data_IF_656618846972
#
_entry.id   IF_656618846972
#
_cell.length_a   1.000
_cell.length_b   1.000
_cell.length_c   1.000
_cell.angle_alpha   90.00
_cell.angle_beta   90.00
_cell.angle_gamma   90.00
#
_symmetry.space_group_name_H-M   'P 1'
#
loop_
_entity.id
_entity.type
_entity.pdbx_description
1 polymer ?
#
# COMPACT_ATOMS: atom_id res chain seq x y z
N UNK A 1 -4.93 16.06 -15.66
CA UNK A 1 -5.10 16.39 -14.18
C UNK A 1 -4.65 15.12 -13.00
N UNK A 2 -3.58 16.07 -12.19
CA UNK A 2 -2.92 14.55 -11.20
C UNK A 2 -3.63 14.45 -10.27
N UNK A 3 -4.46 13.26 -9.94
CA UNK A 3 -4.93 12.55 -8.67
C UNK A 3 -3.68 12.61 -7.74
N UNK A 4 -3.35 13.77 -7.07
CA UNK A 4 -2.90 13.49 -5.62
C UNK A 4 -3.48 12.99 -4.81
N UNK A 5 -2.72 11.60 -4.30
CA UNK A 5 -3.52 10.98 -3.30
C UNK A 5 -2.59 10.14 -2.45
N UNK A 6 -1.87 11.40 -1.66
CA UNK A 6 -1.28 11.19 -0.04
C UNK A 6 -1.73 11.77 0.48
N UNK A 7 -2.56 11.94 1.48
CA UNK A 7 -2.18 12.45 2.84
C UNK A 7 -0.91 12.42 3.13
N UNK A 8 0.07 13.38 3.82
CA UNK A 8 1.46 13.01 4.03
C UNK A 8 1.64 12.02 5.10
N UNK A 9 2.08 11.01 4.46
CA UNK A 9 2.91 9.99 6.08
C UNK A 9 3.72 11.10 6.09
N UNK A 10 3.96 10.90 8.13
CA UNK A 10 4.85 10.99 8.44
C UNK A 10 5.86 9.78 7.98
N UNK A 11 7.21 10.54 8.27
CA UNK A 11 8.23 9.88 7.97
C UNK A 11 8.83 8.60 8.55
N UNK A 12 8.09 8.49 9.51
CA UNK A 12 8.08 7.23 10.42
C UNK A 12 6.78 6.31 9.70
N UNK A 13 6.03 6.69 9.41
CA UNK A 13 5.16 5.81 8.61
C UNK A 13 5.43 5.67 7.15
N UNK A 14 6.25 6.53 6.94
CA UNK A 14 6.82 6.07 5.30
C UNK A 14 7.81 5.19 5.21
N UNK A 15 8.90 5.42 6.49
CA UNK A 15 9.55 4.18 6.37
C UNK A 15 9.30 3.04 6.69
N UNK A 16 7.78 2.92 7.46
CA UNK A 16 7.31 1.66 7.78
C UNK A 16 6.86 0.73 6.65
N UNK A 17 6.24 1.49 5.76
CA UNK A 17 5.83 1.42 4.66
C UNK A 17 6.35 1.12 3.94
N UNK A 18 7.55 1.53 3.60
CA UNK A 18 9.09 1.05 2.39
C UNK A 18 8.99 -0.21 2.98
N UNK A 19 9.66 -0.29 4.39
CA UNK A 19 9.65 -1.53 4.98
C UNK A 19 8.97 -2.74 4.55
N UNK A 20 8.14 -2.19 4.46
CA UNK A 20 6.75 -3.18 4.41
C UNK A 20 6.15 -3.37 2.76
N UNK A 21 7.41 -2.90 1.40
CA UNK A 21 7.07 -2.67 0.41
C UNK A 21 8.32 -3.55 -0.07
N UNK A 22 9.66 -3.87 0.59
CA UNK A 22 10.28 -4.65 0.38
C UNK A 22 10.66 -6.14 0.73
N UNK A 23 10.08 -6.69 1.81
CA UNK A 23 9.88 -7.91 2.55
C UNK A 23 10.57 -7.59 4.08
N UNK A 24 9.93 -8.10 4.98
CA UNK A 24 10.63 -7.96 6.42
C UNK A 24 12.28 -8.05 6.40
N UNK A 25 13.14 -8.18 5.32
CA UNK A 25 14.52 -7.79 5.00
C UNK A 25 14.56 -5.71 5.90
N UNK A 26 14.87 -6.02 7.00
CA UNK A 26 15.05 -4.24 7.20
C UNK A 26 16.50 -4.17 6.21
N UNK A 27 16.03 -2.75 5.64
CA UNK A 27 17.54 -2.18 5.01
C UNK A 27 17.56 -1.98 3.64
N UNK A 28 16.02 -2.38 2.26
CA UNK A 28 15.40 -1.85 1.36
C UNK A 28 14.96 -0.48 1.38
N UNK A 29 16.02 0.52 1.89
CA UNK A 29 14.77 2.05 1.52
C UNK A 29 15.21 2.32 0.06
N UNK A 30 14.13 3.37 -0.49
CA UNK A 30 14.14 3.73 -1.63
C UNK A 30 15.56 4.63 -1.80
N UNK A 31 16.78 4.42 -1.96
CA UNK A 31 17.80 4.92 -2.31
C UNK A 31 17.52 6.11 -3.34
N UNK A 32 17.46 5.74 -4.47
CA UNK A 32 17.17 7.13 -5.79
C UNK A 32 16.19 6.70 -6.07
N UNK A 33 15.16 6.36 -6.20
CA UNK A 33 13.45 6.83 -6.51
C UNK A 33 13.26 5.38 -7.34
N UNK A 34 13.20 4.39 -7.17
CA UNK A 34 12.77 3.30 -8.03
C UNK A 34 11.47 2.94 -7.52
N UNK A 35 10.92 3.37 -6.52
CA UNK A 35 9.30 2.76 -6.05
C UNK A 35 8.22 3.83 -6.06
N UNK A 36 8.81 4.72 -7.25
CA UNK A 36 7.49 5.33 -8.15
C UNK A 36 7.00 4.77 -8.83
N UNK A 37 7.93 3.57 -9.38
CA UNK A 37 7.60 2.44 -10.52
C UNK A 37 6.61 1.57 -10.11
N UNK A 38 7.06 1.29 -9.04
CA UNK A 38 6.24 0.48 -7.62
C UNK A 38 4.40 0.82 -7.86
N UNK A 39 4.92 1.86 -6.72
CA UNK A 39 3.48 2.71 -6.83
C UNK A 39 2.58 2.75 -8.12
N UNK A 40 3.37 3.43 -9.37
CA UNK A 40 2.52 3.46 -10.33
C UNK A 40 1.55 2.13 -10.93
N UNK A 41 2.79 1.26 -10.97
CA UNK A 41 2.31 -0.28 -11.65
C UNK A 41 0.92 -0.76 -10.46
N UNK A 42 1.14 -0.57 -8.96
CA UNK A 42 0.49 -1.17 -8.21
C UNK A 42 -0.96 -0.30 -8.40
N UNK A 43 -0.79 0.78 -8.41
CA UNK A 43 -2.08 1.84 -8.21
C UNK A 43 -3.15 1.56 -9.42
N UNK A 44 -2.20 0.74 -10.91
CA UNK A 44 -2.99 0.89 -12.25
C UNK A 44 -3.50 -0.60 -12.16
N UNK A 45 -2.51 -1.71 -11.78
CA UNK A 45 -3.39 -3.35 -11.58
C UNK A 45 -3.94 -3.50 -10.37
N UNK A 46 -3.85 -2.68 -9.53
CA UNK A 46 -4.53 -3.11 -7.88
C UNK A 46 -5.08 -2.05 -7.46
N UNK A 47 -5.86 -1.33 -8.35
CA UNK A 47 -6.56 0.24 -7.38
C UNK A 47 -6.90 -0.35 -6.18
N UNK A 48 -6.43 1.09 -5.44
CA UNK A 48 -6.73 0.93 -3.38
C UNK A 48 -6.20 0.09 -2.97
N UNK A 49 -5.48 -0.71 -3.35
CA UNK A 49 -4.59 -1.65 -2.27
C UNK A 49 -3.28 -0.63 -1.83
N UNK A 50 -2.69 -1.20 -0.50
CA UNK A 50 -1.86 -1.04 0.10
C UNK A 50 -1.13 -2.19 0.49
N UNK A 51 0.17 -1.55 0.75
CA UNK A 51 1.15 -2.29 1.47
C UNK A 51 0.69 -2.50 2.99
N UNK A 52 -0.08 -2.00 3.55
CA UNK A 52 -0.38 -1.67 5.19
C UNK A 52 -1.46 -2.30 5.26
N UNK A 53 -2.26 -3.00 4.30
CA UNK A 53 -2.95 -3.83 4.19
C UNK A 53 -3.29 -5.38 4.67
N UNK A 54 -3.82 -5.66 6.16
CA UNK A 54 -3.61 -6.79 6.50
C UNK A 54 -4.88 -7.88 6.12
N UNK A 55 -6.12 -7.82 6.07
CA UNK A 55 -7.57 -8.74 6.18
C UNK A 55 -8.42 -7.81 5.52
N UNK A 56 -8.76 -8.47 4.34
CA UNK A 56 -9.90 -7.67 3.41
C UNK A 56 -11.42 -7.47 4.32
N UNK A 57 -11.66 -7.53 5.20
CA UNK A 57 -12.84 -7.40 6.19
C UNK A 57 -12.65 -6.36 6.94
N UNK A 58 -11.52 -5.79 6.76
CA UNK A 58 -11.46 -4.09 7.25
C UNK A 58 -12.07 -2.93 6.44
N UNK A 59 -12.21 -3.64 5.03
CA UNK A 59 -13.39 -2.78 4.09
C UNK A 59 -14.68 -3.11 4.61
N UNK A 60 -15.20 -3.71 5.41
CA UNK A 60 -16.52 -3.60 6.07
C UNK A 60 -16.83 -3.11 7.50
N UNK A 61 -15.23 -3.18 8.53
CA UNK A 61 -15.34 -2.68 9.76
C UNK A 61 -15.72 -1.40 9.95
N UNK A 62 -14.52 -0.86 9.04
CA UNK A 62 -15.02 0.85 8.84
C UNK A 62 -16.24 1.11 8.49
N UNK A 63 -16.74 1.07 7.45
CA UNK A 63 -18.16 1.53 6.83
C UNK A 63 -19.12 1.15 8.46
N UNK A 64 -19.14 0.08 8.84
CA UNK A 64 -19.93 -0.13 10.06
C UNK A 64 -19.57 0.74 11.49
N UNK A 65 -18.67 1.22 11.80
CA UNK A 65 -18.06 1.88 12.33
C UNK A 65 -18.70 3.33 11.80
N UNK A 66 -18.98 4.30 11.21
CA UNK A 66 -19.47 5.38 10.33
C UNK A 66 -21.16 4.90 10.92
N UNK A 67 -21.76 3.42 10.24
CA UNK A 67 -23.12 3.19 10.39
C UNK A 67 -23.49 3.40 12.04
N UNK A 68 -23.15 2.88 13.08
CA UNK A 68 -22.80 2.74 13.94
C UNK A 68 -23.40 4.14 14.57
N UNK A 69 -22.45 5.20 14.28
CA UNK A 69 -22.37 6.44 14.21
C UNK A 69 -23.70 6.90 14.06
N UNK A 70 -24.11 7.19 12.56
CA UNK A 70 -25.42 7.95 12.08
C UNK A 70 -26.06 7.50 12.95
N UNK A 71 -26.38 5.71 13.12
CA UNK A 71 -27.70 5.72 14.05
C UNK A 71 -27.80 5.94 15.47
N UNK A 72 -26.70 5.99 16.23
CA UNK A 72 -26.85 6.07 17.42
C UNK A 72 -26.89 7.35 18.14
N UNK A 73 -26.31 8.47 16.91
CA UNK A 73 -26.12 9.54 17.33
C UNK A 73 -25.94 10.26 18.99
N UNK A 74 -24.58 9.85 19.27
CA UNK A 74 -23.90 10.16 20.51
C UNK A 74 -24.10 12.09 20.57
N UNK A 75 -24.68 11.88 21.57
CA UNK A 75 -24.52 13.71 21.99
C UNK A 75 -23.31 14.41 21.45
N UNK A 76 -23.57 15.86 21.04
CA UNK A 76 -22.23 16.27 20.13
C UNK A 76 -20.95 16.29 21.31
N UNK A 77 -19.78 15.98 21.21
CA UNK A 77 -18.48 15.55 21.86
C UNK A 77 -17.42 15.56 20.42
N UNK A 78 -17.91 15.92 19.85
CA UNK A 78 -16.84 15.80 18.31
C UNK A 78 -16.90 13.95 17.40
N UNK A 79 -18.07 14.04 16.71
CA UNK A 79 -17.98 12.96 15.88
C UNK A 79 -16.06 12.18 15.49
N UNK A 80 -15.54 13.07 15.13
CA UNK A 80 -13.97 12.88 14.85
C UNK A 80 -13.24 11.55 15.92
N UNK A 81 -13.68 12.43 17.26
CA UNK A 81 -13.52 11.63 18.52
C UNK A 81 -14.11 10.46 18.64
N UNK A 82 -15.25 10.67 18.45
CA UNK A 82 -16.00 9.23 18.80
C UNK A 82 -16.12 8.20 17.82
N UNK A 83 -15.74 8.40 16.47
CA UNK A 83 -15.56 7.46 15.92
C UNK A 83 -13.49 7.03 15.63
N UNK A 84 -12.38 7.85 16.50
CA UNK A 84 -11.62 7.39 16.60
C UNK A 84 -11.23 6.33 17.90
N UNK A 85 -12.23 7.18 18.96
CA UNK A 85 -12.82 6.24 20.03
C UNK A 85 -13.23 4.67 20.02
N UNK A 86 -13.87 4.51 18.89
CA UNK A 86 -14.73 3.62 18.50
C UNK A 86 -13.30 2.72 17.31
N UNK A 87 -12.91 3.38 16.76
CA UNK A 87 -11.89 2.37 15.59
C UNK A 87 -10.52 1.79 16.78
N UNK A 88 -10.18 2.61 17.88
CA UNK A 88 -9.86 2.12 19.22
C UNK A 88 -10.51 0.94 19.42
N UNK A 89 -11.44 0.94 20.17
CA UNK A 89 -12.09 -0.10 20.77
C UNK A 89 -12.34 -1.37 19.89
N UNK A 90 -12.61 -0.87 18.45
CA UNK A 90 -12.33 -1.93 17.69
C UNK A 90 -11.48 -3.08 17.48
N UNK A 91 -9.87 -1.78 17.40
CA UNK A 91 -8.40 -3.07 17.79
C UNK A 91 -8.56 -3.99 18.76
N UNK A 92 -8.58 -3.43 20.21
CA UNK A 92 -9.25 -4.52 21.37
C UNK A 92 -9.94 -5.94 21.43
N UNK A 93 -11.21 -5.45 20.60
CA UNK A 93 -12.04 -6.66 20.33
C UNK A 93 -11.61 -7.88 19.15
N UNK A 94 -10.33 -7.36 18.47
CA UNK A 94 -9.80 -7.71 17.79
C UNK A 94 -8.59 -8.70 18.14
N UNK A 95 -7.83 -7.86 19.26
CA UNK A 95 -6.60 -8.58 19.48
C UNK A 95 -7.07 -9.64 20.51
N UNK A 96 -6.23 -10.72 20.16
CA UNK A 96 -5.95 -12.29 20.61
C UNK A 96 -5.70 -11.86 22.21
N UNK A 97 -6.36 -12.61 23.41
CA UNK A 97 -6.40 -13.00 24.40
C UNK A 97 -6.34 -14.72 24.76
N UNK A 98 -5.20 -14.80 25.40
CA UNK A 98 -4.83 -16.03 26.00
C UNK A 98 -6.54 -16.42 26.86
N UNK A 99 -6.62 -17.47 26.91
CA UNK A 99 -8.30 -18.02 27.56
C UNK A 99 -9.13 -17.48 26.56
N UNK A 100 -9.56 -16.64 26.46
CA UNK A 100 -10.65 -15.26 25.50
C UNK A 100 -10.79 -15.84 24.07
N UNK A 101 -9.60 -15.52 23.44
CA UNK A 101 -9.38 -16.19 21.64
C UNK A 101 -9.44 -14.75 21.45
N UNK A 102 -9.92 -14.34 20.34
CA UNK A 102 -9.65 -12.87 18.90
C UNK A 102 -8.20 -13.88 17.83
N UNK A 103 -7.92 -12.73 17.34
CA UNK A 103 -7.30 -12.80 16.28
C UNK A 103 -5.53 -12.69 16.76
N UNK A 104 -5.31 -13.83 16.21
CA UNK A 104 -3.62 -13.73 15.85
C UNK A 104 -3.08 -13.49 15.74
N UNK A 105 -3.44 -12.62 14.10
CA UNK A 105 -2.78 -12.11 13.16
C UNK A 105 -3.38 -10.72 12.63
N UNK A 106 -2.97 -10.36 12.08
CA UNK A 106 -4.03 -9.24 11.06
C UNK A 106 -4.52 -7.71 11.63
N UNK A 107 -4.40 -7.70 12.99
CA UNK A 107 -4.90 -7.29 14.05
C UNK A 107 -3.99 -5.33 13.66
N UNK A 108 -4.23 -4.42 12.94
CA UNK A 108 -3.66 -2.95 12.81
C UNK A 108 -3.98 -2.52 14.70
N UNK A 109 -2.97 -2.74 15.10
CA UNK A 109 -2.06 -2.16 16.24
C UNK A 109 -2.61 -3.06 17.11
N UNK A 110 -2.63 -4.08 17.04
CA UNK A 110 -3.02 -4.84 18.37
C UNK A 110 -1.71 -5.16 19.22
N UNK A 111 -0.15 -4.93 18.46
CA UNK A 111 0.79 -5.13 19.41
C UNK A 111 1.06 -4.48 20.30
N UNK A 112 0.96 -3.14 20.10
CA UNK A 112 0.76 -1.69 20.91
C UNK A 112 -0.14 -1.05 21.75
N UNK A 113 -1.23 -1.75 21.73
CA UNK A 113 -2.57 -1.72 22.12
C UNK A 113 -2.18 -1.90 23.73
N UNK A 114 -3.02 -1.32 24.38
CA UNK A 114 -4.08 -0.41 24.57
C UNK A 114 -3.34 1.36 23.99
N UNK A 115 -2.32 1.08 23.36
CA UNK A 115 -1.67 2.55 22.71
C UNK A 115 -2.31 3.39 21.39
N UNK A 116 -2.18 4.23 21.39
CA UNK A 116 -2.52 5.12 20.19
C UNK A 116 -1.51 4.74 19.26
N UNK A 117 -2.54 4.61 17.58
CA UNK A 117 -1.29 4.04 16.78
C UNK A 117 -1.43 5.42 15.39
N UNK A 118 -0.12 5.89 15.25
CA UNK A 118 -0.83 6.72 13.84
C UNK A 118 -1.15 6.55 12.84
N UNK A 119 -1.39 4.83 12.12
CA UNK A 119 -1.67 4.58 10.89
C UNK A 119 -3.31 3.53 11.39
N UNK A 120 -4.40 4.06 11.80
CA UNK A 120 -5.35 3.23 12.16
C UNK A 120 -5.91 2.50 11.15
N UNK A 121 -7.11 1.88 10.78
CA UNK A 121 -7.50 1.37 10.11
C UNK A 121 -8.26 1.97 8.88
N UNK A 122 -9.22 3.17 9.66
CA UNK A 122 -9.60 4.20 8.18
C UNK A 122 -8.81 4.94 7.85
N UNK A 123 -7.30 5.20 8.31
CA UNK A 123 -6.30 5.61 7.87
C UNK A 123 -5.72 4.56 6.34
N UNK A 124 -5.28 3.48 6.91
CA UNK A 124 -5.09 2.36 5.97
C UNK A 124 -5.83 2.36 5.17
N UNK A 125 -6.99 2.12 4.74
CA UNK A 125 -8.20 1.31 3.86
C UNK A 125 -9.13 2.77 3.38
N UNK A 126 -8.47 3.90 3.97
CA UNK A 126 -9.62 5.01 3.22
C UNK A 126 -9.60 4.73 1.52
N UNK A 127 -8.17 4.86 1.08
CA UNK A 127 -7.90 5.15 -0.64
C UNK A 127 -9.16 3.66 -1.16
N UNK A 128 -8.97 2.41 -0.71
CA UNK A 128 -9.70 1.36 -0.75
C UNK A 128 -11.39 1.44 -0.69
N UNK A 129 -11.66 2.16 0.17
CA UNK A 129 -13.22 2.11 0.81
C UNK A 129 -13.84 3.03 -0.87
N UNK A 130 -13.04 3.88 -1.43
CA UNK A 130 -13.38 4.69 -2.42
C UNK A 130 -12.99 3.99 -3.60
N UNK A 131 -11.85 3.34 -4.10
CA UNK A 131 -11.84 2.37 -5.05
C UNK A 131 -12.33 1.49 -5.09
N UNK A 132 -12.86 1.01 -4.27
CA UNK A 132 -14.22 -0.58 -4.70
C UNK A 132 -15.29 0.41 -4.61
N UNK A 133 -15.65 1.07 -4.32
CA UNK A 133 -17.20 1.56 -4.32
C UNK A 133 -17.88 1.28 -3.17
N UNK A 134 -17.20 1.52 -1.97
CA UNK A 134 -18.37 1.39 -0.84
C UNK A 134 -18.28 2.90 -0.24
N UNK A 135 -17.23 3.81 -0.45
CA UNK A 135 -17.95 5.24 -0.20
C UNK A 135 -18.26 5.68 -2.15
N UNK A 136 -19.28 6.01 -2.17
CA UNK A 136 -19.37 6.64 -3.05
C UNK A 136 -18.83 7.95 -3.61
N UNK A 137 -18.94 8.30 -4.50
CA UNK A 137 -18.00 9.64 -5.09
C UNK A 137 -18.95 10.86 -4.78
N UNK A 138 -18.08 11.85 -4.24
CA UNK A 138 -19.06 13.30 -4.27
C UNK A 138 -19.66 13.97 -5.11
N UNK A 139 -20.18 14.88 -5.24
CA UNK A 139 -21.28 15.26 -6.20
C UNK A 139 -19.81 16.07 -7.18
N UNK A 140 -19.11 17.00 -6.32
CA UNK A 140 -18.63 17.66 -7.01
C UNK A 140 -17.25 16.69 -7.70
N UNK A 141 -17.26 15.53 -7.75
CA UNK A 141 -15.82 14.95 -7.85
C UNK A 141 -14.68 15.02 -7.36
N UNK A 142 -14.91 15.57 -5.61
CA UNK A 142 -13.50 15.27 -5.04
C UNK A 142 -14.09 13.68 -4.01
N UNK A 143 -12.89 13.23 -3.46
CA UNK A 143 -12.89 12.21 -2.85
C UNK A 143 -13.09 12.28 -1.15
N UNK A 144 -14.73 11.81 -0.52
CA UNK A 144 -14.59 12.58 0.64
C UNK A 144 -13.20 12.02 1.51
N UNK A 145 -13.55 13.36 2.66
CA UNK A 145 -11.89 12.85 3.74
C UNK A 145 -13.31 12.65 4.80
N UNK A 146 -11.85 11.74 6.12
CA UNK A 146 -12.52 11.36 7.21
C UNK A 146 -13.10 12.54 7.82
N UNK A 147 -12.12 13.71 7.80
CA UNK A 147 -12.78 14.55 8.29
C UNK A 147 -14.03 15.24 7.90
N UNK A 148 -14.56 15.11 6.51
CA UNK A 148 -16.00 15.11 5.42
C UNK A 148 -16.91 14.45 6.61
N UNK A 149 -16.48 13.68 6.17
CA UNK A 149 -17.46 12.30 7.06
C UNK A 149 -17.94 12.62 8.27
N UNK A 150 -16.95 13.41 9.33
CA UNK A 150 -17.48 13.86 11.15
C UNK A 150 -18.11 15.53 10.94
N UNK A 151 -17.99 15.80 9.68
CA UNK A 151 -19.02 16.54 9.13
C UNK A 151 -20.29 16.91 8.89
N UNK A 152 -20.46 15.54 7.99
CA UNK A 152 -21.94 15.18 7.39
C UNK A 152 -22.54 14.67 8.24
N UNK A 153 -21.94 13.84 9.36
CA UNK A 153 -22.62 13.51 10.99
C UNK A 153 -23.05 14.50 12.05
N UNK A 154 -22.33 15.09 11.59
CA UNK A 154 -22.20 16.59 12.51
C UNK A 154 -23.73 17.59 12.26
N UNK A 155 -23.58 17.34 10.92
CA UNK A 155 -24.69 18.12 10.04
C UNK A 155 -26.05 17.13 10.04
N UNK A 156 -26.07 16.21 9.94
CA UNK A 156 -27.25 15.38 9.90
C UNK A 156 -27.92 15.33 11.82
N UNK A 157 -27.48 15.58 12.51
CA UNK A 157 -27.40 15.96 13.88
C UNK A 157 -28.66 17.26 14.47
N UNK A 158 -28.20 18.36 13.72
CA UNK A 158 -29.27 19.59 13.25
C UNK A 158 -30.32 19.27 12.78
N UNK A 159 -31.07 19.49 13.34
CA UNK A 159 -33.43 19.53 12.77
C UNK A 159 -32.69 19.59 11.19
N UNK A 160 -33.36 18.15 10.68
CA UNK A 160 -33.74 18.05 9.59
C UNK A 160 -35.04 19.22 9.18
N UNK A 161 -34.19 19.79 8.63
CA UNK A 161 -35.45 20.24 7.56
C UNK A 161 -36.65 19.51 7.12
N UNK A 162 -37.59 19.56 7.35
CA UNK A 162 -38.71 18.47 6.66
C UNK A 162 -38.98 19.16 5.52
N UNK A 163 -39.19 18.44 4.27
CA UNK A 163 -40.03 19.15 3.08
C UNK A 163 -41.58 19.23 3.37
N UNK A 164 -42.11 19.67 2.92
CA UNK A 164 -43.61 20.17 2.64
C UNK A 164 -44.39 18.27 2.95
N UNK A 165 -43.58 17.31 2.73
CA UNK A 165 -44.55 16.29 2.83
C UNK A 165 -43.78 15.25 3.70
N UNK A 166 -43.55 16.19 5.11
CA UNK A 166 -42.24 15.89 6.13
C UNK A 166 -41.48 14.66 6.11
N UNK A 167 -40.74 14.93 4.87
CA UNK A 167 -39.61 13.93 4.81
C UNK A 167 -38.17 14.53 5.09
N UNK A 168 -37.16 14.48 6.14
CA UNK A 168 -36.21 15.17 6.11
C UNK A 168 -35.61 15.44 4.45
N UNK A 169 -35.37 16.63 4.79
CA UNK A 169 -34.06 17.47 3.69
C UNK A 169 -33.17 17.16 3.85
N UNK A 170 -31.99 15.55 3.63
CA UNK A 170 -31.20 15.65 3.41
C UNK A 170 -30.06 16.37 2.06
N UNK A 171 -29.62 17.66 2.28
CA UNK A 171 -28.64 18.17 1.74
C UNK A 171 -27.91 17.91 1.07
N UNK A 172 -27.37 16.46 1.55
CA UNK A 172 -26.29 15.54 1.06
C UNK A 172 -26.37 14.30 1.63
N UNK A 173 -26.54 13.52 -0.07
CA UNK A 173 -26.63 11.76 -0.04
C UNK A 173 -25.33 11.81 1.26
N UNK A 174 -25.82 10.76 2.08
CA UNK A 174 -25.02 9.95 3.17
C UNK A 174 -24.22 9.05 2.05
N UNK A 175 -22.77 9.21 1.74
CA UNK A 175 -21.83 8.53 0.57
C UNK A 175 -21.75 7.13 0.68
N UNK A 176 -21.92 6.18 2.55
CA UNK A 176 -21.90 4.72 2.19
C UNK A 176 -23.56 4.16 2.17
N UNK A 177 -23.86 3.87 1.00
CA UNK A 177 -24.91 3.35 0.49
C UNK A 177 -24.92 1.50 -0.20
N UNK A 178 -25.93 1.34 0.47
CA UNK A 178 -26.23 -0.39 -0.17
C UNK A 178 -24.79 -1.58 0.45
N UNK A 179 -24.37 -0.82 1.87
CA UNK A 179 -23.84 -2.08 2.55
C UNK A 179 -24.44 -3.14 2.84
N UNK A 180 -23.75 -3.99 3.24
CA UNK A 180 -24.33 -5.24 3.82
C UNK A 180 -24.75 -4.58 5.59
N UNK A 181 -25.85 -5.77 6.09
CA UNK A 181 -26.08 -5.19 7.21
C UNK A 181 -24.94 -6.43 8.03
N UNK A 182 -24.25 -5.12 9.26
CA UNK A 182 -23.32 -5.56 10.19
C UNK A 182 -23.80 -7.26 11.07
N UNK A 183 -23.10 -8.02 11.53
CA UNK A 183 -23.70 -9.00 12.40
C UNK A 183 -24.65 -8.36 13.41
N UNK A 184 -25.24 -9.53 13.81
CA UNK A 184 -26.57 -9.47 14.69
C UNK A 184 -25.83 -8.66 16.23
N UNK A 185 -25.09 -8.85 16.80
CA UNK A 185 -24.29 -8.25 17.87
C UNK A 185 -23.41 -7.35 17.61
N UNK A 186 -23.54 -6.71 16.43
CA UNK A 186 -22.81 -5.70 16.21
C UNK A 186 -22.83 -4.28 16.76
N UNK A 187 -24.38 -4.14 17.28
CA UNK A 187 -24.45 -2.77 18.40
C UNK A 187 -25.07 -3.46 19.69
N UNK A 188 -25.21 -4.72 20.21
CA UNK A 188 -24.98 -5.37 21.08
C UNK A 188 -23.48 -4.93 22.62
N UNK A 189 -22.59 -4.61 21.47
CA UNK A 189 -21.66 -4.59 22.66
C UNK A 189 -21.53 -3.31 23.25
N UNK A 190 -22.04 -3.86 24.64
CA UNK A 190 -21.76 -3.47 26.42
C UNK A 190 -22.00 -1.62 26.30
N UNK A 191 -22.24 -0.56 27.33
CA UNK A 191 -22.21 0.22 27.41
C UNK A 191 -21.28 1.30 26.61
N UNK A 192 -21.06 2.71 25.91
CA UNK A 192 -20.33 3.00 24.99
C UNK A 192 -19.08 3.70 26.00
N UNK A 193 -19.55 3.74 27.35
CA UNK A 193 -19.11 4.47 28.93
C UNK A 193 -18.16 3.25 29.31
N UNK A 194 -18.26 1.95 29.03
CA UNK A 194 -17.84 0.76 29.46
C UNK A 194 -16.44 0.25 29.21
N UNK A 195 -15.75 1.56 28.74
CA UNK A 195 -14.58 1.58 28.25
C UNK A 195 -13.40 0.28 29.13
N UNK A 196 -13.12 -0.46 28.65
CA UNK A 196 -12.12 -1.53 29.01
C UNK A 196 -13.00 -2.89 29.85
N UNK A 197 -14.41 -3.28 29.45
CA UNK A 197 -14.95 -4.67 30.18
C UNK A 197 -13.54 -5.57 29.57
N UNK A 198 -13.24 -6.60 30.64
CA UNK A 198 -12.56 -7.76 30.56
C UNK A 198 -13.36 -8.76 30.17
N UNK A 199 -14.69 -8.60 30.13
CA UNK A 199 -15.22 -9.71 30.38
C UNK A 199 -15.70 -10.66 28.67
N UNK A 200 -15.47 -11.84 28.79
CA UNK A 200 -14.59 -12.83 27.77
C UNK A 200 -15.99 -12.71 26.46
N UNK A 201 -17.37 -11.94 26.50
CA UNK A 201 -18.14 -11.65 25.26
C UNK A 201 -18.26 -10.55 24.51
N UNK A 202 -17.22 -10.97 22.91
CA UNK A 202 -17.04 -10.13 22.29
C UNK A 202 -16.12 -10.21 21.39
N UNK A 203 -14.97 -11.03 21.01
CA UNK A 203 -14.25 -10.89 20.44
C UNK A 203 -14.87 -11.43 18.62
N UNK A 204 -14.30 -10.04 17.85
CA UNK A 204 -14.62 -10.40 16.53
C UNK A 204 -13.30 -10.93 15.77
N UNK A 205 -13.74 -12.07 14.78
CA UNK A 205 -13.24 -12.15 13.54
C UNK A 205 -12.78 -11.32 12.49
N UNK A 206 -11.76 -11.39 11.90
CA UNK A 206 -11.23 -11.14 10.39
C UNK A 206 -11.36 -11.72 9.21
N UNK A 207 -12.26 -13.12 9.58
CA UNK A 207 -12.38 -13.94 8.22
C UNK A 207 -13.72 -13.26 8.11
N UNK A 208 -13.93 -12.89 6.73
CA UNK A 208 -15.20 -13.05 6.16
C UNK A 208 -16.26 -13.58 6.25
N UNK A 209 -17.54 -13.82 6.60
CA UNK A 209 -18.33 -14.54 6.54
C UNK A 209 -19.39 -14.82 5.05
N UNK A 210 -19.86 -15.89 4.59
CA UNK A 210 -19.83 -15.97 3.38
C UNK A 210 -21.07 -14.74 2.67
N UNK A 211 -21.62 -14.24 2.95
CA UNK A 211 -22.83 -13.17 2.70
C UNK A 211 -21.71 -11.55 2.52
N UNK A 212 -20.87 -11.73 3.51
CA UNK A 212 -19.38 -10.57 3.21
C UNK A 212 -18.55 -11.10 2.12
N UNK A 213 -18.16 -12.06 1.77
CA UNK A 213 -17.68 -12.34 1.05
C UNK A 213 -18.31 -12.23 -0.53
N UNK A 214 -19.56 -12.59 -0.91
CA UNK A 214 -19.91 -12.48 -1.57
C UNK A 214 -20.46 -10.69 -2.39
N UNK A 215 -20.34 -9.90 -1.25
CA UNK A 215 -20.77 -8.84 -0.89
C UNK A 215 -19.19 -8.01 -1.86
N UNK A 216 -18.56 -7.63 -1.09
CA UNK A 216 -16.95 -7.64 -1.16
C UNK A 216 -16.75 -8.09 -2.81
N UNK A 217 -16.37 -9.31 -2.92
CA UNK A 217 -16.08 -9.95 -4.72
C UNK A 217 -17.21 -8.87 -5.44
N UNK A 218 -17.97 -8.70 -5.19
CA UNK A 218 -19.31 -8.01 -6.21
C UNK A 218 -18.39 -6.37 -6.04
N UNK A 219 -18.27 -5.77 -4.96
CA UNK A 219 -17.12 -4.74 -5.42
C UNK A 219 -16.16 -4.83 -5.86
N UNK A 220 -15.46 -5.79 -5.79
CA UNK A 220 -13.80 -5.72 -6.12
C UNK A 220 -13.45 -6.45 -7.81
N UNK A 221 -14.99 -6.56 -8.27
CA UNK A 221 -15.60 -6.92 -9.55
C UNK A 221 -15.67 -6.00 -10.30
N UNK A 222 -16.81 -4.78 -9.65
CA UNK A 222 -16.85 -3.34 -9.89
C UNK A 222 -15.53 -2.89 -10.70
N UNK A 223 -14.31 -3.31 -9.77
CA UNK A 223 -13.55 -2.23 -10.36
C UNK A 223 -12.80 -2.47 -11.68
N UNK A 224 -12.54 -1.11 -11.73
CA UNK A 224 -12.30 -0.52 -13.62
C UNK A 224 -10.45 -0.29 -13.77
N UNK A 225 -10.25 -0.96 -14.63
CA UNK A 225 -8.75 -0.08 -15.33
C UNK A 225 -8.80 1.74 -14.49
N UNK A 226 -7.77 2.30 -14.62
CA UNK A 226 -7.40 3.59 -14.15
C UNK A 226 -7.54 4.39 -15.25
N UNK A 227 -7.02 3.59 -16.89
CA UNK A 227 -6.40 4.11 -17.72
C UNK A 227 -7.46 3.76 -19.25
N UNK A 228 -9.09 2.67 -18.93
CA UNK A 228 -9.94 2.14 -19.64
C UNK A 228 -10.98 1.97 -18.45
N UNK A 229 -11.54 2.86 -18.20
CA UNK A 229 -12.81 3.05 -17.53
C UNK A 229 -13.84 1.44 -18.05
N UNK A 230 -13.77 1.40 -19.46
CA UNK A 230 -14.54 0.76 -19.92
C UNK A 230 -14.29 -1.05 -19.37
N UNK A 231 -13.13 -1.88 -19.45
CA UNK A 231 -12.58 -2.44 -18.90
C UNK A 231 -12.39 -2.95 -17.48
N UNK A 232 -12.64 -4.27 -16.92
CA UNK A 232 -12.66 -4.80 -15.87
C UNK A 232 -11.09 -4.28 -14.98
N UNK A 233 -10.27 -3.79 -13.98
CA UNK A 233 -9.38 -3.89 -13.55
C UNK A 233 -8.46 -5.22 -13.30
N UNK A 234 -7.09 -5.06 -13.37
CA UNK A 234 -6.24 -7.26 -12.97
C UNK A 234 -6.80 -7.43 -11.39
N UNK A 235 -7.25 -6.29 -10.56
CA UNK A 235 -7.62 -6.48 -9.51
C UNK A 235 -9.29 -7.38 -9.58
N UNK A 236 -9.61 -6.77 -10.26
CA UNK A 236 -11.41 -7.16 -10.74
C UNK A 236 -11.10 -8.77 -11.39
N UNK A 237 -10.71 -9.02 -12.13
CA UNK A 237 -10.22 -10.32 -13.46
C UNK A 237 -9.93 -11.25 -12.11
N UNK A 238 -9.28 -10.92 -11.09
CA UNK A 238 -8.33 -12.22 -10.13
C UNK A 238 -9.25 -12.74 -9.01
N UNK A 239 -10.27 -11.37 -8.92
CA UNK A 239 -11.49 -12.17 -8.01
C UNK A 239 -11.80 -13.61 -7.85
N UNK A 240 -12.03 -13.90 -6.63
CA UNK A 240 -12.64 -15.50 -7.08
C UNK A 240 -11.58 -16.62 -7.64
N UNK A 241 -10.17 -16.52 -8.16
CA UNK A 241 -9.40 -17.23 -8.74
C UNK A 241 -8.38 -17.53 -7.87
N UNK A 242 -7.93 -19.16 -7.71
CA UNK A 242 -6.86 -19.63 -7.19
C UNK A 242 -5.17 -18.85 -6.96
N UNK A 243 -4.62 -17.74 -6.41
CA UNK A 243 -3.16 -17.33 -7.24
C UNK A 243 -2.22 -17.82 -6.19
N UNK A 244 -2.60 -19.29 -5.31
CA UNK A 244 -1.55 -19.56 -4.58
C UNK A 244 -0.41 -20.19 -5.67
N UNK A 245 -0.39 -20.41 -6.45
CA UNK A 245 0.95 -20.20 -7.58
C UNK A 245 2.25 -19.26 -7.70
N UNK A 246 1.37 -18.28 -7.88
CA UNK A 246 2.02 -16.90 -8.67
C UNK A 246 2.76 -16.47 -7.28
N UNK A 247 4.35 -16.78 -7.40
CA UNK A 247 5.08 -15.96 -6.98
C UNK A 247 5.16 -14.18 -6.71
N UNK A 248 4.85 -13.61 -8.25
CA UNK A 248 4.72 -12.77 -8.68
C UNK A 248 3.85 -12.45 -9.60
N UNK A 249 2.99 -11.41 -9.57
CA UNK A 249 1.90 -10.63 -10.15
C UNK A 249 1.80 -10.97 -12.08
N UNK A 250 3.07 -10.78 -12.08
CA UNK A 250 3.92 -11.04 -13.59
C UNK A 250 4.34 -12.66 -14.27
N UNK A 251 3.80 -13.37 -13.27
CA UNK A 251 3.67 -14.72 -13.44
C UNK A 251 2.74 -15.24 -14.67
N UNK A 252 3.14 -16.17 -15.74
CA UNK A 252 2.31 -16.42 -16.75
C UNK A 252 0.73 -16.84 -16.83
N UNK A 253 0.77 -17.61 -15.12
CA UNK A 253 -0.96 -17.62 -14.88
C UNK A 253 -1.78 -16.52 -14.66
N UNK A 254 -0.91 -15.39 -14.09
CA UNK A 254 -1.49 -13.97 -13.83
C UNK A 254 -1.60 -13.10 -15.13
N UNK A 255 -0.86 -13.71 -16.18
CA UNK A 255 -0.54 -12.73 -17.45
C UNK A 255 -2.30 -13.14 -18.40
N UNK A 256 -2.19 -14.88 -18.13
CA UNK A 256 -3.30 -15.37 -18.58
C UNK A 256 -4.64 -14.98 -18.46
N UNK A 257 -4.56 -14.38 -17.04
CA UNK A 257 -6.13 -13.63 -16.47
C UNK A 257 -5.89 -12.16 -17.03
N UNK A 258 -4.81 -11.55 -17.60
CA UNK A 258 -4.98 -9.95 -17.43
C UNK A 258 -5.98 -9.53 -18.59
N UNK A 259 -5.49 -9.94 -19.75
CA UNK A 259 -6.60 -9.72 -21.01
C UNK A 259 -5.81 -8.55 -21.51
N UNK A 260 -6.21 -7.60 -21.86
CA UNK A 260 -5.47 -5.87 -22.45
C UNK A 260 -4.30 -6.06 -21.68
N UNK A 261 -4.54 -5.98 -20.44
CA UNK A 261 -3.27 -5.47 -19.95
C UNK A 261 -2.31 -6.28 -19.29
N UNK A 262 -2.25 -7.59 -20.04
CA UNK A 262 -1.22 -8.18 -20.30
C UNK A 262 0.65 -7.92 -20.77
N UNK A 263 0.20 -7.02 -21.90
CA UNK A 263 1.52 -6.80 -22.57
C UNK A 263 1.89 -5.78 -21.18
N UNK A 264 1.34 -4.82 -20.99
CA UNK A 264 1.66 -3.85 -19.70
C UNK A 264 2.18 -4.87 -18.38
N UNK A 265 1.47 -5.89 -17.74
CA UNK A 265 1.92 -5.94 -16.84
C UNK A 265 3.50 -7.35 -16.99
N UNK A 266 3.72 -7.51 -18.66
CA UNK A 266 4.78 -8.13 -18.48
C UNK A 266 6.20 -7.40 -18.60
N UNK A 267 5.70 -5.93 -18.87
CA UNK A 267 7.02 -4.74 -19.14
C UNK A 267 7.11 -4.17 -17.49
N UNK A 268 5.72 -4.14 -16.63
CA UNK A 268 5.86 -4.21 -15.36
C UNK A 268 7.08 -5.34 -14.42
N UNK A 269 6.96 -6.55 -14.42
CA UNK A 269 7.50 -7.65 -14.33
C UNK A 269 8.71 -7.20 -15.00
N UNK A 270 9.63 -6.70 -16.16
CA UNK A 270 10.93 -6.69 -16.54
C UNK A 270 11.39 -5.52 -16.31
N UNK A 271 10.23 -4.16 -15.39
CA UNK A 271 10.71 -2.91 -14.88
C UNK A 271 11.20 -3.28 -13.64
N UNK A 272 10.30 -4.00 -12.92
CA UNK A 272 10.89 -4.82 -11.19
C UNK A 272 12.27 -5.79 -11.15
N UNK A 273 12.70 -6.35 -12.65
CA UNK A 273 13.72 -7.03 -12.49
C UNK A 273 14.52 -5.74 -12.76
N UNK A 274 14.92 -4.95 -13.26
CA UNK A 274 15.50 -3.95 -13.82
C UNK A 274 16.04 -2.92 -12.19
N UNK A 275 14.49 -2.55 -11.42
CA UNK A 275 14.96 -1.99 -10.46
C UNK A 275 15.54 -2.97 -9.36
N UNK A 276 15.72 -4.70 -9.12
CA UNK A 276 16.05 -5.37 -8.26
C UNK A 276 17.46 -5.19 -8.85
N UNK A 277 18.36 -5.06 -10.17
CA UNK A 277 19.54 -5.03 -10.75
C UNK A 277 20.45 -3.57 -10.34
N UNK A 278 18.95 -2.66 -10.84
CA UNK A 278 19.38 -1.10 -10.25
C UNK A 278 19.51 -0.99 -8.57
N UNK A 279 18.52 -1.49 -7.65
CA UNK A 279 18.98 -1.19 -6.14
C UNK A 279 20.78 -2.59 -5.28
N UNK A 280 20.90 -3.57 -6.55
CA UNK A 280 22.08 -3.66 -6.37
C UNK A 280 23.21 -3.06 -6.77
N UNK A 281 23.01 -2.37 -7.73
CA UNK A 281 24.20 -1.09 -8.23
C UNK A 281 24.37 -0.35 -7.36
N UNK A 282 23.38 0.14 -6.60
CA UNK A 282 23.34 1.49 -5.60
C UNK A 282 24.42 0.64 -4.17
N UNK A 283 23.82 -0.34 -3.82
CA UNK A 283 24.51 -1.19 -2.79
C UNK A 283 26.07 -1.20 -2.96
N UNK A 284 26.63 -1.70 -4.15
CA UNK A 284 27.53 -2.38 -4.70
C UNK A 284 28.77 -1.20 -4.60
N UNK A 285 27.61 0.22 -4.99
CA UNK A 285 28.73 1.22 -5.33
C UNK A 285 29.00 1.99 -3.77
N UNK A 286 27.99 2.10 -2.89
CA UNK A 286 28.50 2.38 -1.45
C UNK A 286 29.49 1.67 -0.82
N UNK A 287 29.71 0.21 -1.22
CA UNK A 287 30.18 -0.67 -0.70
C UNK A 287 31.66 -0.22 -0.94
N UNK A 288 31.66 0.05 -2.49
CA UNK A 288 33.34 -0.21 -3.49
C UNK A 288 33.54 1.69 -2.74
N UNK A 289 32.60 2.44 -2.13
CA UNK A 289 33.44 4.11 -1.87
C UNK A 289 33.73 3.98 -0.57
N UNK A 290 33.01 3.28 0.13
CA UNK A 290 33.55 3.30 1.66
C UNK A 290 34.88 2.39 1.62
N UNK A 291 34.92 1.21 0.81
CA UNK A 291 36.13 0.84 0.71
C UNK A 291 37.39 1.75 -0.01
N UNK A 292 37.51 2.33 -1.51
CA UNK A 292 38.51 2.47 -1.97
C UNK A 292 38.21 3.82 -1.77
N UNK A 293 37.41 4.87 -1.15
CA UNK A 293 37.53 6.03 -1.23
C UNK A 293 37.86 6.66 0.19
N UNK A 294 37.16 5.99 1.09
CA UNK A 294 36.85 6.16 2.82
C UNK A 294 37.63 5.47 3.45
N UNK A 295 38.78 4.10 2.52
CA UNK A 295 39.51 3.74 3.27
C UNK A 295 39.12 2.96 4.52
N UNK A 296 38.18 2.18 4.06
CA UNK A 296 37.44 1.81 5.61
C UNK A 296 37.23 0.09 4.94
N UNK A 297 37.90 -0.76 5.16
CA UNK A 297 37.87 -2.01 4.46
C UNK A 297 36.18 -2.93 4.84
N UNK A 298 35.89 -3.32 3.61
CA UNK A 298 34.43 -3.93 3.26
C UNK A 298 34.05 -5.22 2.94
N UNK A 299 33.79 -6.29 3.32
CA UNK A 299 33.32 -7.73 2.83
C UNK A 299 33.07 -6.97 1.20
N UNK A 300 33.08 -8.52 0.60
CA UNK A 300 32.44 -8.08 -0.93
C UNK A 300 31.51 -8.62 -0.98
N UNK A 301 29.84 -8.22 0.18
CA UNK A 301 28.48 -8.88 0.00
C UNK A 301 28.54 -8.09 -1.11
N UNK A 302 27.66 -6.81 -1.41
CA UNK A 302 26.70 -6.27 -2.18
C UNK A 302 27.36 -6.04 -3.58
N UNK A 303 29.15 -6.43 -3.83
CA UNK A 303 29.27 -6.27 -4.93
C UNK A 303 29.10 -7.56 -5.51
N UNK A 304 29.41 -9.02 -5.31
CA UNK A 304 28.67 -9.96 -4.78
C UNK A 304 27.32 -10.41 -5.59
N UNK A 305 26.23 -10.09 -4.34
CA UNK A 305 25.21 -9.96 -4.55
C UNK A 305 24.75 -9.04 -5.90
N UNK A 306 25.12 -8.12 -6.40
CA UNK A 306 24.70 -7.79 -7.79
C UNK A 306 25.64 -8.11 -9.31
N UNK A 307 25.93 -9.75 -8.33
CA UNK A 307 26.34 -10.61 -9.61
C UNK A 307 25.42 -11.07 -9.69
N UNK A 308 24.73 -11.85 -8.67
CA UNK A 308 23.65 -13.23 -8.19
C UNK A 308 22.39 -12.26 -9.23
N UNK A 309 22.46 -10.63 -8.89
CA UNK A 309 20.95 -10.37 -9.41
C UNK A 309 21.02 -9.71 -11.04
N UNK A 310 22.47 -9.89 -11.63
CA UNK A 310 22.23 -9.81 -13.03
C UNK A 310 22.48 -10.91 -13.78
N UNK A 311 22.44 -11.99 -13.01
CA UNK A 311 22.62 -14.02 -13.52
C UNK A 311 21.00 -13.64 -13.31
N UNK A 312 20.23 -13.42 -12.08
CA UNK A 312 18.68 -14.04 -11.99
C UNK A 312 17.90 -12.80 -12.78
N UNK A 313 18.48 -11.58 -12.61
CA UNK A 313 16.98 -10.54 -13.82
C UNK A 313 17.87 -9.88 -14.36
N UNK A 314 18.86 -9.83 -15.31
CA UNK A 314 19.64 -9.69 -16.27
C UNK A 314 18.26 -9.65 -18.06
N UNK A 315 18.77 -10.85 -18.03
CA UNK A 315 17.59 -11.48 -18.94
C UNK A 315 16.59 -11.12 -19.20
N UNK A 316 15.68 -10.80 -17.98
CA UNK A 316 14.31 -10.09 -18.35
C UNK A 316 14.50 -9.16 -17.99
N UNK A 317 15.51 -7.70 -17.30
CA UNK A 317 15.40 -6.82 -17.32
C UNK A 317 15.85 -6.15 -18.93
N UNK A 318 16.90 -6.58 -19.41
CA UNK A 318 17.31 -6.08 -21.00
C UNK A 318 15.78 -6.21 -22.00
N UNK A 319 14.86 -6.97 -21.80
CA UNK A 319 13.89 -6.71 -22.48
C UNK A 319 12.89 -5.70 -22.43
N UNK A 320 13.19 -5.06 -21.04
CA UNK A 320 12.13 -4.06 -21.28
C UNK A 320 12.31 -2.86 -22.30
N UNK A 321 11.49 -2.57 -23.10
CA UNK A 321 11.13 -1.90 -23.79
C UNK A 321 11.37 -0.16 -22.96
N UNK A 322 12.03 0.62 -23.22
CA UNK A 322 12.05 1.97 -22.17
C UNK A 322 11.25 2.78 -22.98
N UNK A 323 10.73 3.15 -23.68
CA UNK A 323 10.39 3.88 -24.47
C UNK A 323 8.62 3.92 -24.80
N UNK A 324 8.60 2.29 -24.21
CA UNK A 324 6.86 2.26 -24.26
C UNK A 324 6.76 2.03 -22.30
N UNK A 325 8.02 1.90 -21.63
CA UNK A 325 7.82 1.98 -20.24
C UNK A 325 7.07 3.27 -20.12
N UNK A 326 8.49 4.15 -20.12
CA UNK A 326 8.12 5.80 -20.23
C UNK A 326 7.06 6.26 -20.41
N UNK A 327 6.45 5.94 -21.37
CA UNK A 327 5.08 6.14 -22.11
C UNK A 327 3.91 5.78 -21.46
N UNK A 328 4.01 4.34 -20.81
CA UNK A 328 3.48 3.79 -19.58
C UNK A 328 2.97 4.66 -18.34
N UNK A 329 4.31 4.79 -17.82
CA UNK A 329 4.97 4.99 -16.18
C UNK A 329 4.03 6.90 -16.44
N UNK A 330 4.60 7.18 -17.32
CA UNK A 330 4.27 8.83 -17.38
C UNK A 330 5.50 9.55 -16.88
N UNK A 331 5.22 11.07 -16.52
CA UNK A 331 6.94 11.74 -15.81
C UNK A 331 6.94 11.32 -14.88
N UNK A 332 8.12 11.39 -15.19
CA UNK A 332 9.52 10.83 -13.68
C UNK A 332 10.16 11.98 -13.35
N UNK A 333 10.79 12.49 -12.40
CA UNK A 333 11.47 13.26 -11.93
C UNK A 333 12.97 12.88 -12.88
N UNK A 334 13.67 14.03 -13.42
CA UNK A 334 14.56 13.74 -14.15
C UNK A 334 15.74 12.87 -13.59
N UNK A 335 16.21 13.56 -12.73
CA UNK A 335 17.22 12.59 -12.20
C UNK A 335 17.02 11.14 -12.57
N UNK A 336 15.37 10.27 -11.68
CA UNK A 336 14.73 9.17 -11.73
C UNK A 336 15.14 8.74 -13.07
N UNK A 337 14.58 8.94 -13.63
CA UNK A 337 14.45 8.44 -15.24
C UNK A 337 15.88 8.27 -15.73
N UNK A 338 16.39 9.15 -15.67
CA UNK A 338 18.27 9.14 -15.84
C UNK A 338 18.66 7.81 -15.62
N UNK A 339 18.74 7.91 -13.76
CA UNK A 339 19.30 6.52 -13.22
C UNK A 339 18.26 4.73 -14.21
N UNK A 340 17.17 5.22 -14.35
CA UNK A 340 16.53 3.90 -14.97
C UNK A 340 16.97 3.81 -16.28
N UNK A 341 17.47 4.74 -16.82
CA UNK A 341 18.18 5.08 -18.91
C UNK A 341 19.05 4.23 -18.96
N UNK A 342 20.05 4.71 -18.20
CA UNK A 342 21.56 4.70 -17.94
C UNK A 342 21.21 3.13 -17.53
N UNK A 343 20.69 2.25 -16.47
CA UNK A 343 21.07 0.93 -15.97
C UNK A 343 20.42 0.38 -16.71
N UNK A 344 19.16 0.52 -17.59
CA UNK A 344 18.54 -0.24 -18.80
C UNK A 344 19.71 -0.49 -20.16
N UNK A 345 20.99 0.53 -19.71
CA UNK A 345 21.10 0.14 -20.83
C UNK A 345 22.64 -0.02 -20.90
N UNK A 346 23.04 0.17 -19.76
CA UNK A 346 24.27 -0.68 -19.01
C UNK A 346 23.88 -2.33 -18.43
N UNK A 347 22.62 -2.67 -18.57
CA UNK A 347 22.03 -4.15 -18.27
C UNK A 347 22.13 -4.61 -20.08
N UNK A 348 21.57 -4.39 -20.92
CA UNK A 348 21.50 -4.44 -22.25
C UNK A 348 23.18 -4.76 -23.18
N UNK A 349 24.22 -3.55 -22.13
CA UNK A 349 25.61 -3.69 -22.77
C UNK A 349 26.42 -5.06 -21.98
N UNK A 350 25.81 -5.97 -20.72
CA UNK A 350 26.19 -6.93 -20.44
C UNK A 350 27.31 -5.72 -19.43
N UNK A 351 26.93 -4.71 -18.91
CA UNK A 351 28.33 -3.86 -17.93
C UNK A 351 28.32 -4.81 -16.88
N UNK A 352 29.82 -4.30 -16.16
CA UNK A 352 30.34 -5.18 -14.86
C UNK A 352 30.73 -4.20 -13.86
N UNK A 353 31.25 -3.15 -14.58
CA UNK A 353 31.35 -2.22 -13.28
C UNK A 353 30.39 -1.26 -13.22
N UNK A 354 29.62 -1.24 -11.77
CA UNK A 354 29.10 -0.41 -10.96
C UNK A 354 29.10 0.86 -10.94
N UNK A 355 30.53 1.31 -10.76
CA UNK A 355 31.00 2.94 -10.73
C UNK A 355 30.98 3.57 -12.01
N UNK A 356 30.87 3.02 -13.25
CA UNK A 356 30.40 3.87 -14.32
C UNK A 356 28.89 4.17 -14.13
N UNK A 357 28.39 4.01 -13.18
CA UNK A 357 27.24 4.38 -13.15
C UNK A 357 26.93 5.50 -11.82
N UNK A 358 28.02 5.61 -11.45
CA UNK A 358 28.28 6.11 -9.72
C UNK A 358 27.12 7.86 -10.08
N UNK A 359 27.84 8.41 -11.54
CA UNK A 359 27.39 9.83 -11.81
C UNK A 359 25.70 10.01 -11.62
N UNK A 360 24.91 9.16 -12.01
CA UNK A 360 23.39 9.70 -12.38
C UNK A 360 22.83 9.04 -11.19
N UNK A 361 23.43 7.84 -10.11
CA UNK A 361 23.06 7.58 -9.06
C UNK A 361 23.43 8.75 -8.16
N UNK A 362 24.25 9.37 -7.97
CA UNK A 362 24.45 10.15 -7.17
C UNK A 362 23.69 11.44 -7.15
N UNK A 363 23.49 11.90 -8.31
CA UNK A 363 22.98 13.17 -9.21
C UNK A 363 21.08 12.38 -8.31
N UNK A 364 20.53 11.00 -8.81
CA UNK A 364 19.37 11.02 -8.07
C UNK A 364 19.36 11.03 -6.91
N UNK A 365 20.20 10.45 -5.75
CA UNK A 365 19.91 10.21 -4.43
C UNK A 365 20.29 11.65 -3.73
N UNK A 366 20.91 12.50 -4.58
CA UNK A 366 21.12 13.94 -3.98
C UNK A 366 19.92 14.47 -4.19
N UNK A 367 18.99 14.64 -5.04
CA UNK A 367 18.09 15.22 -5.85
C UNK A 367 17.09 14.79 -4.15
N UNK A 368 17.04 13.72 -3.90
CA UNK A 368 16.00 13.50 -3.25
C UNK A 368 16.13 13.35 -1.63
N UNK A 369 17.67 13.45 -1.46
CA UNK A 369 17.61 13.04 -0.17
C UNK A 369 18.99 14.13 0.86
N UNK A 370 19.48 15.31 -0.37
CA UNK A 370 20.02 16.17 -0.28
C UNK A 370 21.40 15.75 0.54
N UNK A 371 22.21 16.45 1.96
CA UNK A 371 22.75 15.86 2.53
C UNK A 371 22.93 14.56 3.22
N UNK A 372 21.42 14.24 3.24
CA UNK A 372 21.88 12.66 3.59
C UNK A 372 22.02 11.13 2.06
N UNK A 373 22.40 11.85 1.13
CA UNK A 373 23.19 10.64 0.46
C UNK A 373 24.43 10.40 0.11
N UNK A 374 24.25 8.92 0.13
CA UNK A 374 25.57 8.11 0.70
C UNK A 374 26.81 8.44 -0.66
N UNK A 375 26.16 8.61 -2.17
CA UNK A 375 26.74 8.44 -3.31
C UNK A 375 27.51 9.85 -3.29
N UNK A 376 27.16 11.10 -2.65
CA UNK A 376 27.76 12.15 -2.58
C UNK A 376 29.27 12.51 -2.34
N UNK A 377 29.96 13.01 -3.20
CA UNK A 377 31.42 13.02 -2.67
C UNK A 377 32.44 13.89 -1.94
N UNK A 378 30.96 14.43 -1.18
CA UNK A 378 31.49 15.46 0.16
C UNK A 378 31.42 14.69 1.67
N UNK A 379 31.84 16.11 2.56
CA UNK A 379 32.01 15.23 3.47
C UNK A 379 30.81 14.58 3.78
N UNK A 380 29.34 15.34 3.68
CA UNK A 380 28.21 14.77 4.75
C UNK A 380 28.16 13.21 3.89
N UNK A 381 28.41 12.76 2.85
CA UNK A 381 28.56 11.83 2.01
C UNK A 381 29.55 10.65 3.00
N UNK A 382 30.51 11.02 3.24
CA UNK A 382 31.33 10.31 4.31
C UNK A 382 30.62 9.65 5.38
N UNK A 383 30.07 10.57 6.47
CA UNK A 383 29.28 10.38 7.10
C UNK A 383 28.11 9.27 6.90
N UNK A 384 27.06 9.38 6.01
CA UNK A 384 26.42 8.69 5.68
C UNK A 384 26.57 7.06 5.66
N UNK A 385 27.95 7.38 4.70
CA UNK A 385 28.60 5.67 4.78
C UNK A 385 28.99 5.43 5.67
N UNK A 386 29.34 5.99 6.57
CA UNK A 386 30.06 5.73 7.67
C UNK A 386 29.04 4.65 8.52
N UNK A 387 27.51 5.62 8.83
CA UNK A 387 26.39 5.47 9.54
C UNK A 387 26.13 4.01 8.68
N UNK A 388 26.16 3.41 7.38
CA UNK A 388 25.53 2.46 6.38
C UNK A 388 26.26 1.15 7.00
N UNK A 389 25.34 -0.27 7.42
CA UNK A 389 25.98 -1.03 7.92
C UNK A 389 25.50 -2.51 7.19
N UNK A 390 26.07 -1.98 5.86
CA UNK A 390 25.73 -3.32 4.93
C UNK A 390 25.73 -4.77 4.84
N UNK A 391 25.60 -4.88 6.19
CA UNK A 391 25.08 -6.67 6.74
C UNK A 391 23.48 -6.34 7.30
N UNK A 392 23.43 -5.43 7.44
CA UNK A 392 21.59 -4.94 8.09
C UNK A 392 20.69 -3.97 6.56
N UNK A 393 21.61 -3.68 5.42
CA UNK A 393 21.35 -3.81 4.04
C UNK A 393 20.69 -5.13 3.05
N UNK A 394 19.02 -5.26 3.04
CA UNK A 394 18.70 -6.27 2.60
C UNK A 394 19.06 -6.25 1.19
N UNK A 395 18.62 -7.61 0.55
CA UNK A 395 19.06 -7.97 -0.77
C UNK A 395 18.43 -7.43 -1.70
N UNK A 396 18.54 -6.91 -2.73
CA UNK A 396 17.86 -5.96 -3.73
C UNK A 396 16.91 -7.32 -4.58
N UNK A 397 15.31 -7.41 -4.12
CA UNK A 397 14.64 -8.15 -4.87
C UNK A 397 13.73 -7.37 -5.78
N UNK A 398 13.02 -7.98 -7.00
CA UNK A 398 12.39 -7.19 -7.72
C UNK A 398 11.00 -6.54 -7.45
N UNK A 399 10.55 -5.49 -7.61
CA UNK A 399 9.50 -4.70 -7.24
C UNK A 399 7.81 -5.28 -7.11
N UNK A 400 7.78 -5.63 -6.05
CA UNK A 400 6.16 -6.55 -6.12
C UNK A 400 5.17 -6.01 -6.18
N UNK A 401 4.98 -5.13 -6.63
CA UNK A 401 3.99 -4.31 -6.82
C UNK A 401 2.83 -5.05 -5.81
N UNK A 402 2.81 -4.90 -4.56
CA UNK A 402 2.08 -5.06 -3.24
C UNK A 402 1.13 -6.65 -3.69
N UNK A 403 1.99 -6.95 -4.34
CA UNK A 403 1.22 -8.99 -4.72
C UNK A 403 0.96 -9.70 -3.46
N UNK A 404 2.25 -10.00 -2.13
CA UNK A 404 1.86 -10.33 -1.65
C UNK A 404 0.39 -9.69 -0.42
N UNK A 405 0.19 -8.67 -0.36
CA UNK A 405 -0.94 -8.40 0.22
C UNK A 405 -2.33 -8.69 -0.54
N UNK A 406 -2.14 -8.58 -1.86
CA UNK A 406 -3.26 -8.69 -2.85
C UNK A 406 -3.63 -10.35 -2.73
N UNK A 407 -2.59 -10.94 -2.81
CA UNK A 407 -2.97 -12.58 -2.66
C UNK A 407 -3.51 -12.54 -1.23
N UNK A 408 -3.43 -11.90 -0.59
CA UNK A 408 -3.80 -12.19 0.84
C UNK A 408 -5.41 -11.53 1.18
N UNK A 409 -5.58 -10.73 0.54
CA UNK A 409 -6.86 -9.95 0.62
C UNK A 409 -7.97 -10.73 -0.58
N UNK A 410 -7.25 -11.27 -1.50
CA UNK A 410 -8.04 -12.52 -2.46
C UNK A 410 -8.60 -13.70 -1.95
N UNK A 411 -7.53 -14.40 -1.58
CA UNK A 411 -7.56 -15.75 -0.50
C UNK A 411 -8.94 -15.63 0.23
N UNK A 412 -8.99 -13.96 1.25
CA UNK A 412 -10.40 -14.10 1.82
C UNK A 412 -11.80 -14.16 0.72
N UNK A 413 -11.48 -14.54 -0.27
CA UNK A 413 -12.58 -14.29 -1.12
C UNK A 413 -12.20 -15.88 -2.96
N UNK A 414 -11.31 -16.47 -2.49
CA UNK A 414 -10.91 -18.06 -3.23
C UNK A 414 -12.23 -18.45 -3.33
N UNK A 415 -12.76 -19.36 -4.16
CA UNK A 415 -14.41 -19.97 -4.44
C UNK A 415 -15.20 -19.50 -4.54
N UNK A 416 -15.26 -18.28 -4.23
CA UNK A 416 -16.65 -17.04 -4.52
C UNK A 416 -17.15 -17.33 -5.93
N UNK A 417 -18.28 -17.71 -5.91
CA UNK A 417 -18.61 -17.84 -7.92
C UNK A 417 -18.55 -16.24 -8.74
#
# INVERSE_FOLDING_TARGET
MSTFGFTFLSRKALGQAEQMMFGGAAGVRDEVGFLIVHQRYADHFFPGTSVLHTRLRYALLIPWLYQSLRTKRPVPKDFGQAFSDLEHELTGRLKYVEGVGGEKDGVIGGEVFPRTISQPPAYVYWTALTKWGLIGARPDGRPWSRPDMAKLLAASSKRAHHDDDGKPLETVAWPISGLIDAPRDWDSWGDWNDRYSQDDQGKLALDLLPPEQIYLATKLRAVRSPTDPSEPSLLSKLVGKPLGGADHCWDNEILALAGREAAMLKRAGQAAALSAIGRAIYAAQVETLKETRDKRPQPNLHRAELNDAIEQWGKQAARLDMDLFLAEIGHLPPAVEGVLKETSAWVRANGKDPMQLLEVYARAEVSRKDNRARLASNQFGVDRRMEWQGEHHGRAEPLHYRWGNVKRLLRDLEDVA
#
